data_IF_976781468675
#
_entry.id   IF_976781468675
#
_cell.length_a   1.000
_cell.length_b   1.000
_cell.length_c   1.000
_cell.angle_alpha   90.00
_cell.angle_beta   90.00
_cell.angle_gamma   90.00
#
_symmetry.space_group_name_H-M   'P 1'
#
loop_
_entity.id
_entity.type
_entity.pdbx_description
1 polymer ?
#
# COMPACT_ATOMS: atom_id res chain seq x y z
N UNK A 1 -15.99 -26.40 -6.46
CA UNK A 1 -14.22 -26.08 -6.36
C UNK A 1 -13.90 -25.44 -5.21
N UNK A 2 -13.06 -26.31 -4.46
CA UNK A 2 -12.06 -24.87 -3.51
C UNK A 2 -11.34 -24.17 -3.69
N UNK A 3 -11.30 -23.20 -4.19
CA UNK A 3 -10.44 -21.93 -4.53
C UNK A 3 -9.42 -21.83 -3.67
N UNK A 4 -8.38 -22.56 -3.51
CA UNK A 4 -6.96 -22.51 -3.15
C UNK A 4 -7.26 -20.63 -2.74
N UNK A 5 -7.03 -20.11 -1.85
CA UNK A 5 -6.85 -18.66 -1.69
C UNK A 5 -5.79 -18.23 -2.44
N UNK A 6 -6.12 -17.45 -2.90
CA UNK A 6 -4.47 -16.35 -3.96
C UNK A 6 -3.81 -16.16 -2.96
N UNK A 7 -2.90 -16.87 -2.21
CA UNK A 7 -1.67 -16.85 -1.03
C UNK A 7 -1.10 -15.47 -1.75
N UNK A 8 -1.39 -14.26 -0.57
CA UNK A 8 -0.44 -13.25 -0.94
C UNK A 8 1.22 -13.84 0.07
N UNK A 9 2.28 -13.28 -0.33
CA UNK A 9 3.43 -13.03 1.25
C UNK A 9 3.31 -11.86 2.09
N UNK A 10 3.77 -12.29 3.34
CA UNK A 10 3.77 -11.46 4.15
C UNK A 10 2.98 -12.02 5.47
N UNK A 11 2.74 -13.63 5.18
CA UNK A 11 1.74 -13.87 6.58
C UNK A 11 3.17 -14.58 7.22
N UNK A 12 3.86 -13.72 7.98
CA UNK A 12 4.49 -14.66 9.22
C UNK A 12 4.04 -15.47 10.07
N UNK A 13 2.96 -14.89 10.87
CA UNK A 13 1.96 -15.51 11.66
C UNK A 13 1.57 -16.92 11.32
N UNK A 14 1.40 -17.34 9.78
CA UNK A 14 1.11 -18.75 9.81
C UNK A 14 2.61 -19.41 9.11
N UNK A 15 3.56 -18.91 8.77
CA UNK A 15 4.96 -19.08 8.75
C UNK A 15 5.50 -19.60 9.93
N UNK A 16 5.43 -19.18 11.00
CA UNK A 16 5.61 -19.35 12.21
C UNK A 16 5.30 -20.45 12.92
N UNK A 17 4.11 -20.13 13.00
CA UNK A 17 3.21 -21.25 13.70
C UNK A 17 3.41 -22.85 12.53
N UNK A 18 3.98 -22.78 11.34
CA UNK A 18 3.73 -24.43 10.84
C UNK A 18 5.33 -24.66 10.69
N UNK A 19 6.33 -23.68 10.80
CA UNK A 19 8.09 -23.92 10.33
C UNK A 19 9.03 -24.17 12.00
N UNK A 20 7.83 -23.01 13.07
CA UNK A 20 8.81 -23.29 14.42
C UNK A 20 9.33 -21.24 14.05
N UNK A 21 10.34 -21.43 15.06
CA UNK A 21 11.20 -20.46 15.30
C UNK A 21 10.23 -19.22 16.10
N UNK A 22 11.10 -18.05 16.08
CA UNK A 22 10.58 -16.37 17.04
C UNK A 22 10.36 -16.01 16.03
N UNK A 23 9.34 -15.18 16.02
CA UNK A 23 9.02 -13.95 14.89
C UNK A 23 10.14 -13.04 14.42
N UNK A 24 10.91 -12.53 15.38
CA UNK A 24 12.09 -11.78 15.55
C UNK A 24 13.15 -12.53 14.64
N UNK A 25 13.47 -14.14 14.39
CA UNK A 25 14.42 -14.47 13.51
C UNK A 25 14.06 -14.60 12.41
N UNK A 26 13.09 -14.13 11.78
CA UNK A 26 12.39 -14.46 10.54
C UNK A 26 12.83 -13.28 9.46
N UNK A 27 13.47 -13.49 8.05
CA UNK A 27 13.45 -12.56 7.26
C UNK A 27 12.46 -13.29 6.34
N UNK A 28 11.41 -11.68 6.32
CA UNK A 28 10.25 -11.78 5.79
C UNK A 28 11.04 -11.86 4.08
N UNK A 29 11.20 -12.66 2.81
CA UNK A 29 11.34 -12.23 1.57
C UNK A 29 9.75 -12.43 0.89
N UNK A 30 8.99 -13.21 0.88
CA UNK A 30 7.64 -13.40 0.28
C UNK A 30 6.74 -11.82 -0.10
N UNK A 31 7.50 -11.06 0.44
CA UNK A 31 7.07 -9.74 0.08
C UNK A 31 7.92 -8.72 -0.75
N UNK A 32 7.14 -7.87 -1.29
CA UNK A 32 8.32 -6.67 -2.23
C UNK A 32 8.18 -5.11 -1.07
N UNK A 33 8.06 -5.62 0.17
CA UNK A 33 8.34 -4.04 0.52
C UNK A 33 9.34 -3.95 1.36
N UNK A 34 10.16 -2.61 1.11
CA UNK A 34 11.32 -2.27 1.58
C UNK A 34 11.41 -2.38 3.03
N UNK A 35 12.53 -3.14 3.45
CA UNK A 35 13.02 -2.69 4.63
C UNK A 35 12.90 -1.80 5.35
N UNK A 36 13.87 -0.43 4.63
CA UNK A 36 13.87 0.79 5.03
C UNK A 36 12.74 1.62 5.18
N UNK A 37 12.42 2.25 6.16
CA UNK A 37 11.36 2.81 6.43
C UNK A 37 11.43 4.29 5.66
N UNK A 38 10.39 4.42 4.91
CA UNK A 38 10.46 5.77 3.90
C UNK A 38 10.32 7.02 5.46
N UNK A 39 11.00 7.91 5.16
CA UNK A 39 11.01 9.36 6.39
C UNK A 39 9.72 10.14 5.63
N UNK A 40 8.85 9.69 6.73
CA UNK A 40 7.77 10.65 6.55
C UNK A 40 7.77 11.72 7.53
N UNK A 41 7.08 12.74 7.64
CA UNK A 41 7.08 13.72 8.35
C UNK A 41 5.88 13.57 9.74
N UNK A 42 5.78 13.87 10.64
CA UNK A 42 4.27 13.36 11.71
C UNK A 42 3.03 14.12 10.97
N UNK A 43 2.73 12.71 10.99
CA UNK A 43 0.94 12.54 11.03
C UNK A 43 0.43 13.43 12.06
N UNK A 44 -0.55 14.08 11.17
CA UNK A 44 -1.30 15.08 12.19
C UNK A 44 -2.62 14.44 12.77
N UNK A 45 -2.73 14.85 14.18
CA UNK A 45 -4.16 14.33 14.58
C UNK A 45 -5.16 14.42 13.76
N UNK A 46 -5.49 15.32 13.10
CA UNK A 46 -7.05 15.45 12.36
C UNK A 46 -6.70 14.16 11.36
N UNK A 47 -5.78 14.19 10.48
CA UNK A 47 -5.44 12.88 9.91
C UNK A 47 -6.47 12.08 9.57
N UNK A 48 -6.57 11.29 11.20
CA UNK A 48 -6.99 10.21 11.85
C UNK A 48 -8.23 10.52 11.99
N UNK A 49 -8.72 11.58 12.04
CA UNK A 49 -10.22 11.63 12.80
C UNK A 49 -11.11 12.44 11.69
N UNK A 50 -10.55 12.97 10.92
CA UNK A 50 -11.42 13.66 9.38
C UNK A 50 -11.63 12.51 8.02
N UNK A 51 -12.37 12.39 7.45
CA UNK A 51 -12.21 12.15 6.02
C UNK A 51 -11.51 12.78 5.41
N UNK A 52 -11.00 12.35 3.88
CA UNK A 52 -10.42 13.08 3.22
C UNK A 52 -11.33 13.72 1.87
N UNK A 53 -11.35 15.47 2.11
CA UNK A 53 -12.29 16.05 1.71
C UNK A 53 -11.62 16.19 0.40
N UNK A 54 -12.32 17.29 -1.04
CA UNK A 54 -11.67 17.24 -1.95
C UNK A 54 -10.71 18.03 -2.65
N UNK A 55 -10.40 18.55 -1.16
CA UNK A 55 -9.28 19.54 -1.36
C UNK A 55 -8.17 18.45 -0.95
N UNK A 56 -8.15 17.41 -0.47
CA UNK A 56 -6.98 16.63 0.20
C UNK A 56 -6.94 15.71 -1.17
N UNK A 57 -8.15 15.03 -2.02
CA UNK A 57 -8.10 14.14 -3.09
C UNK A 57 -7.25 15.11 -4.40
N UNK A 58 -7.81 16.12 -4.03
CA UNK A 58 -6.75 17.27 -5.60
C UNK A 58 -5.49 17.55 -5.11
N UNK A 59 -5.18 17.83 -3.93
CA UNK A 59 -3.61 17.90 -3.60
C UNK A 59 -2.86 16.87 -3.42
N UNK A 60 -2.96 15.39 -3.22
CA UNK A 60 -2.88 14.22 -3.64
C UNK A 60 -2.10 14.01 -5.38
N UNK A 61 -3.10 14.18 -5.80
CA UNK A 61 -3.15 13.68 -7.67
C UNK A 61 -2.52 14.81 -8.04
N UNK A 62 -1.88 16.12 -7.46
CA UNK A 62 -1.00 17.43 -7.88
C UNK A 62 0.50 17.40 -7.73
N UNK A 63 0.82 16.36 -6.26
CA UNK A 63 1.57 16.27 -5.60
C UNK A 63 2.27 15.30 -6.64
N UNK A 64 1.87 13.88 -6.70
CA UNK A 64 1.58 13.32 -7.74
C UNK A 64 2.60 13.56 -9.11
N UNK A 65 1.78 14.45 -9.86
CA UNK A 65 2.08 14.86 -11.05
C UNK A 65 3.50 15.52 -11.07
N UNK A 66 3.39 16.38 -10.28
CA UNK A 66 4.93 17.02 -9.63
C UNK A 66 5.74 15.73 -9.73
N UNK A 67 5.57 14.99 -8.76
CA UNK A 67 6.98 14.20 -8.44
C UNK A 67 7.66 12.90 -9.56
N UNK A 68 5.90 12.80 -10.08
CA UNK A 68 6.02 11.89 -11.64
C UNK A 68 6.02 12.46 -13.02
N UNK A 69 6.32 13.84 -12.78
CA UNK A 69 6.66 14.45 -14.35
C UNK A 69 5.26 14.11 -14.96
N UNK A 70 4.10 13.98 -14.50
CA UNK A 70 2.73 13.85 -15.58
C UNK A 70 2.41 14.44 -16.09
N UNK A 71 2.27 14.40 -17.24
CA UNK A 71 2.08 15.37 -18.89
C UNK A 71 0.44 15.77 -18.20
N UNK A 72 -0.03 16.70 -18.64
CA UNK A 72 -1.37 17.43 -18.53
C UNK A 72 -2.44 16.49 -19.58
N UNK A 73 -1.92 15.82 -20.70
CA UNK A 73 -2.97 14.99 -21.18
C UNK A 73 -2.85 13.77 -20.49
N UNK A 74 -2.70 13.42 -19.39
CA UNK A 74 -2.52 12.23 -18.70
C UNK A 74 -2.96 11.98 -17.40
N UNK A 75 -4.23 11.72 -16.59
CA UNK A 75 -4.62 12.11 -15.98
C UNK A 75 -4.35 11.27 -14.32
N UNK A 76 -4.55 11.01 -13.49
CA UNK A 76 -4.29 10.59 -11.91
C UNK A 76 -5.05 10.24 -11.66
N UNK A 77 -5.72 8.93 -10.83
CA UNK A 77 -6.37 8.80 -9.94
C UNK A 77 -6.11 8.29 -8.66
N UNK A 78 -6.24 8.83 -7.76
CA UNK A 78 -5.70 8.26 -6.29
C UNK A 78 -6.63 6.92 -6.09
N UNK A 79 -5.99 6.09 -5.55
CA UNK A 79 -6.64 4.56 -5.01
C UNK A 79 -6.46 3.90 -4.29
N UNK A 80 -7.02 3.19 -3.37
CA UNK A 80 -6.72 2.76 -2.35
C UNK A 80 -5.72 1.32 -2.42
N UNK A 81 -4.50 1.50 -3.04
CA UNK A 81 -3.75 0.51 -3.45
C UNK A 81 -3.77 -0.12 -4.57
N UNK A 82 -3.32 -0.62 -5.62
CA UNK A 82 -3.10 -1.00 -6.73
C UNK A 82 -3.90 -1.89 -7.21
N UNK A 83 -4.18 -2.95 -6.31
CA UNK A 83 -4.88 -3.92 -6.90
C UNK A 83 -6.64 -3.29 -6.78
N UNK A 84 -7.34 -2.64 -5.95
CA UNK A 84 -8.44 -1.83 -6.20
C UNK A 84 -8.48 -1.51 -7.64
N UNK A 85 -7.41 -0.89 -8.30
CA UNK A 85 -7.22 0.01 -9.58
C UNK A 85 -7.84 -1.78 -11.03
N UNK A 86 -6.57 -2.05 -10.54
CA UNK A 86 -6.19 -3.45 -11.11
C UNK A 86 -8.01 -4.26 -11.65
N UNK A 87 -8.59 -4.56 -10.56
CA UNK A 87 -9.63 -5.55 -10.54
C UNK A 87 -10.76 -4.78 -11.13
N UNK A 88 -10.95 -3.35 -11.47
CA UNK A 88 -11.89 -2.71 -11.84
C UNK A 88 -11.56 -2.33 -13.52
N UNK A 89 -10.27 -2.80 -14.02
CA UNK A 89 -9.80 -2.61 -15.06
C UNK A 89 -10.35 -4.04 -16.07
N UNK A 90 -11.33 -3.82 -17.07
CA UNK A 90 -12.11 -4.96 -17.81
C UNK A 90 -11.35 -5.89 -18.52
#
# INVERSE_FOLDING_TARGET
>A
MSSIPLDHGGNLDVATKHYGGKRQDWLDLSTGINPEAYSLNSVQEVDWKALPDKLANTEICLAARKFWNVPDRADILAVPGCSSAIAQIP
#
